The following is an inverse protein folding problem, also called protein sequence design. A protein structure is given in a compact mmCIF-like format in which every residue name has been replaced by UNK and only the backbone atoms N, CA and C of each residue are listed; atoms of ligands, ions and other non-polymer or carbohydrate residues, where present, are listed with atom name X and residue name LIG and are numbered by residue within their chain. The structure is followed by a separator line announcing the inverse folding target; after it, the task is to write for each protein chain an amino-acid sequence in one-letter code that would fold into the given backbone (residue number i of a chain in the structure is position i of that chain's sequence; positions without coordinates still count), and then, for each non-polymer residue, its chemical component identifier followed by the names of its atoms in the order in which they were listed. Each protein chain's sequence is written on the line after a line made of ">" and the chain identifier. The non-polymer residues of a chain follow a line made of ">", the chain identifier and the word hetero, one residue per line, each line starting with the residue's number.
data_IF_200586582153
#
_entry.id   IF_200586582153
#
_cell.length_a   1.000
_cell.length_b   1.000
_cell.length_c   1.000
_cell.angle_alpha   90.00
_cell.angle_beta   90.00
_cell.angle_gamma   90.00
#
_symmetry.space_group_name_H-M   'P 1'
#
loop_
_entity.id
_entity.type
_entity.pdbx_description
1 polymer ?
#
# COMPACT_ATOMS: atom_id res chain seq x y z
N UNK A 1 13.28 -20.00 -8.61
CA UNK A 1 12.49 -20.35 -7.64
C UNK A 1 12.69 -19.30 -5.99
N UNK A 2 13.85 -19.99 -5.75
CA UNK A 2 14.87 -19.33 -4.33
C UNK A 2 14.50 -17.87 -4.28
N UNK A 3 14.86 -17.05 -5.86
CA UNK A 3 14.88 -15.82 -5.08
C UNK A 3 13.56 -15.21 -5.26
N UNK A 4 12.95 -15.82 -5.93
CA UNK A 4 10.72 -15.32 -6.72
C UNK A 4 10.20 -15.67 -5.08
N UNK A 5 10.78 -16.65 -4.12
CA UNK A 5 10.29 -17.00 -2.99
C UNK A 5 10.31 -16.09 -1.93
N UNK A 6 11.96 -15.60 -1.96
CA UNK A 6 12.30 -14.45 -1.31
C UNK A 6 12.01 -13.24 -1.20
N UNK A 7 11.76 -12.79 -2.06
CA UNK A 7 11.33 -11.27 -2.85
C UNK A 7 9.73 -11.41 -2.55
N UNK A 8 9.02 -12.54 -2.79
CA UNK A 8 7.51 -12.77 -2.22
C UNK A 8 7.39 -12.51 -0.78
N UNK A 9 8.23 -13.05 0.59
CA UNK A 9 8.45 -13.02 1.65
C UNK A 9 8.61 -11.50 1.99
N UNK A 10 9.92 -10.80 1.69
CA UNK A 10 9.88 -9.80 1.59
C UNK A 10 8.52 -8.26 1.19
N UNK A 11 7.97 -8.78 0.46
CA UNK A 11 6.99 -8.09 -0.01
C UNK A 11 5.57 -8.42 0.54
N UNK A 12 5.43 -9.28 0.84
CA UNK A 12 4.50 -9.24 2.35
C UNK A 12 4.66 -9.09 3.73
N UNK A 13 5.87 -9.37 4.00
CA UNK A 13 6.45 -8.78 5.45
C UNK A 13 6.74 -7.26 5.68
N UNK A 14 6.68 -6.40 4.08
CA UNK A 14 6.39 -5.11 3.75
C UNK A 14 4.75 -4.57 3.93
N UNK A 15 4.06 -5.26 3.44
CA UNK A 15 2.70 -4.62 3.23
C UNK A 15 2.18 -4.98 4.59
N UNK A 16 2.34 -6.11 4.81
CA UNK A 16 1.97 -6.45 6.93
C UNK A 16 2.62 -5.50 7.64
N UNK A 17 3.65 -5.21 7.56
CA UNK A 17 4.22 -4.53 8.45
C UNK A 17 3.90 -3.02 8.55
N UNK A 18 3.95 -2.85 6.58
CA UNK A 18 3.31 -0.69 7.10
C UNK A 18 2.36 -0.58 6.65
N UNK A 19 1.15 -1.55 6.63
CA UNK A 19 -0.18 -1.36 6.77
C UNK A 19 -1.23 -1.66 7.77
N UNK A 20 -0.50 -2.72 8.39
CA UNK A 20 -1.22 -3.69 9.50
C UNK A 20 -0.55 -3.53 11.16
N UNK A 21 0.61 -3.30 10.88
CA UNK A 21 1.37 -3.62 11.88
C UNK A 21 2.22 -2.11 12.93
N UNK A 22 2.44 -1.11 11.84
CA UNK A 22 3.47 -0.09 11.82
C UNK A 22 2.31 0.88 12.80
N UNK A 23 1.15 1.41 11.40
CA UNK A 23 -0.24 2.28 11.94
C UNK A 23 -0.54 1.79 13.78
N UNK A 24 -0.75 0.92 14.07
CA UNK A 24 -1.27 0.44 14.74
C UNK A 24 -0.60 0.79 16.25
N UNK A 25 0.89 0.23 16.08
CA UNK A 25 1.88 1.28 17.05
C UNK A 25 1.87 2.74 17.38
N UNK A 26 1.10 3.35 16.19
CA UNK A 26 1.65 4.61 16.19
C UNK A 26 0.36 5.44 16.52
N UNK A 27 -0.57 5.11 15.66
CA UNK A 27 -2.18 5.37 15.46
C UNK A 27 -3.03 5.09 16.11
N UNK A 28 -2.97 3.76 17.02
CA UNK A 28 -3.64 3.45 17.89
C UNK A 28 -3.93 4.51 18.94
N UNK A 29 -4.39 5.10 19.01
CA UNK A 29 -4.91 6.33 20.24
C UNK A 29 -5.70 7.20 20.20
N UNK A 30 -7.00 7.05 20.90
CA UNK A 30 -8.30 7.56 20.48
C UNK A 30 -8.39 9.27 20.68
N UNK A 31 -6.95 9.74 20.64
CA UNK A 31 -7.29 11.37 19.95
C UNK A 31 -5.87 11.46 19.56
N UNK A 32 -5.35 12.25 19.02
CA UNK A 32 -6.65 13.24 18.21
C UNK A 32 -7.18 12.43 17.18
N UNK A 33 -8.54 13.20 17.35
CA UNK A 33 -9.51 12.70 16.33
C UNK A 33 -9.34 12.97 14.96
N UNK A 34 -9.42 12.62 13.77
CA UNK A 34 -9.13 12.85 12.23
C UNK A 34 -10.99 12.63 11.91
N UNK A 35 -11.13 13.95 11.49
CA UNK A 35 -12.42 14.12 10.27
C UNK A 35 -13.68 13.59 11.59
N UNK A 36 -13.16 13.50 12.68
CA UNK A 36 -14.55 12.43 13.56
C UNK A 36 -14.18 11.31 13.85
N UNK A 37 -13.35 10.43 13.44
CA UNK A 37 -13.04 9.49 14.15
C UNK A 37 -11.53 9.40 14.36
N UNK A 38 -11.05 8.51 15.36
CA UNK A 38 -9.89 7.89 16.09
C UNK A 38 -9.02 7.99 14.93
N UNK A 39 -7.45 8.36 15.12
CA UNK A 39 -6.83 8.09 13.96
C UNK A 39 -6.23 6.61 13.56
N UNK A 40 -6.27 5.84 13.84
CA UNK A 40 -6.56 4.46 13.39
C UNK A 40 -7.27 4.46 12.57
N UNK A 41 -9.24 4.78 12.69
CA UNK A 41 -9.75 4.35 11.73
C UNK A 41 -9.75 5.22 10.31
N UNK A 42 -9.31 6.82 10.26
CA UNK A 42 -8.95 7.38 9.70
C UNK A 42 -7.97 6.97 9.07
N UNK A 43 -6.66 6.47 9.01
CA UNK A 43 -5.70 5.77 8.66
C UNK A 43 -6.10 3.98 7.54
N UNK A 44 -7.33 3.48 8.44
CA UNK A 44 -7.62 2.31 7.54
C UNK A 44 -8.22 2.47 6.48
N UNK A 45 -9.10 3.99 6.49
CA UNK A 45 -10.42 4.43 5.54
C UNK A 45 -9.18 4.76 4.76
N UNK A 46 -8.30 5.61 4.66
CA UNK A 46 -7.17 6.23 4.00
C UNK A 46 -6.84 5.55 2.98
N UNK A 47 -6.24 4.39 3.63
CA UNK A 47 -5.22 3.09 2.64
C UNK A 47 -6.31 2.95 1.15
N UNK A 48 -6.94 2.38 1.40
CA UNK A 48 -7.92 2.08 0.41
C UNK A 48 -8.34 3.06 -0.73
N UNK A 49 -8.42 4.05 -0.28
CA UNK A 49 -8.69 5.65 -1.25
C UNK A 49 -7.24 6.20 -2.17
N UNK A 50 -6.34 6.02 -1.00
CA UNK A 50 -4.79 6.06 -1.84
C UNK A 50 -4.38 4.86 -3.02
N UNK A 51 -4.89 3.98 -2.50
CA UNK A 51 -4.45 2.69 -3.76
C UNK A 51 -4.85 3.03 -4.83
N UNK A 52 -6.13 2.91 -5.39
CA UNK A 52 -6.64 3.12 -6.29
C UNK A 52 -5.58 5.13 -7.31
N UNK A 53 -5.70 5.75 -5.94
CA UNK A 53 -5.05 6.62 -6.36
C UNK A 53 -3.44 6.55 -7.05
N UNK A 54 -3.21 5.82 -5.99
CA UNK A 54 -1.40 5.39 -6.36
C UNK A 54 -1.48 4.71 -8.06
N UNK A 55 -2.30 3.78 -7.99
CA UNK A 55 -2.34 2.91 -9.14
C UNK A 55 -2.50 3.53 -10.46
N UNK A 56 -3.14 4.87 -10.35
CA UNK A 56 -3.80 5.83 -11.58
C UNK A 56 -2.53 6.49 -12.08
N UNK A 57 -2.20 6.97 -10.99
CA UNK A 57 -0.89 7.63 -11.12
C UNK A 57 0.21 7.25 -11.92
N UNK A 58 0.59 5.70 -11.00
CA UNK A 58 1.65 4.69 -11.97
C UNK A 58 1.16 4.42 -13.04
N UNK A 59 0.05 4.20 -13.68
CA UNK A 59 -0.56 3.79 -14.82
C UNK A 59 -0.67 5.10 -15.54
N UNK A 60 -0.47 6.39 -15.25
CA UNK A 60 -0.32 7.49 -16.15
C UNK A 60 1.16 7.54 -15.92
N UNK A 61 2.00 7.12 -15.66
CA UNK A 61 3.49 7.15 -15.76
C UNK A 61 3.98 6.25 -16.34
N UNK A 62 3.13 4.94 -16.28
CA UNK A 62 4.12 3.64 -17.07
C UNK A 62 4.11 3.95 -18.22
N UNK A 63 5.61 4.19 -19.20
CA UNK A 63 5.78 4.52 -20.89
C UNK A 63 4.52 2.84 -21.34
N UNK A 64 4.37 3.28 -22.32
CA UNK A 64 3.47 1.95 -23.33
C UNK A 64 4.54 1.12 -23.44
N UNK A 65 3.85 0.49 -22.81
CA UNK A 65 4.64 -1.50 -22.94
C UNK A 65 4.59 -1.68 -24.18
N UNK A 66 5.44 -1.56 -25.37
CA UNK A 66 5.50 -2.20 -27.00
C UNK A 66 5.35 -3.24 -26.54
N UNK A 67 4.27 -4.11 -27.22
CA UNK A 67 3.90 -5.48 -26.82
C UNK A 67 4.80 -5.86 -27.90
N UNK A 68 6.01 -6.21 -28.11
CA UNK A 68 6.99 -6.89 -28.97
C UNK A 68 6.26 -8.18 -29.21
N UNK A 69 5.79 -8.34 -30.39
CA UNK A 69 5.21 -9.48 -30.53
C UNK A 69 6.42 -9.90 -31.70
N UNK A 70 7.25 -11.25 -31.28
CA UNK A 70 8.09 -11.38 -31.91
C UNK A 70 7.82 -12.44 -33.12
N UNK A 71 7.60 -11.67 -34.56
CA UNK A 71 7.64 -12.33 -35.47
C UNK A 71 8.90 -13.01 -36.15
#
# INVERSE_FOLDING_TARGET
>A
MRTAMRNWLIGVGLVTGLYLLGPVIYFNRVYPFILGMPAILFWYALVPVLTPIILGVVYLLDPVQHFKGDD
#
